data_IF_576420217232
#
_entry.id   IF_576420217232
#
_cell.length_a   1.000
_cell.length_b   1.000
_cell.length_c   1.000
_cell.angle_alpha   90.00
_cell.angle_beta   90.00
_cell.angle_gamma   90.00
#
_symmetry.space_group_name_H-M   'P 1'
#
loop_
_entity.id
_entity.type
_entity.pdbx_description
1 polymer ?
#
# COMPACT_ATOMS: atom_id res chain seq x y z
N UNK A 1 -9.07 -2.48 19.29
CA UNK A 1 -8.89 -0.09 18.88
C UNK A 1 -8.67 0.27 19.70
N UNK A 2 -7.10 1.52 19.52
CA UNK A 2 -6.76 2.00 20.82
C UNK A 2 -7.05 3.20 20.70
N UNK A 3 -8.44 3.08 20.18
CA UNK A 3 -9.05 4.79 20.05
C UNK A 3 -10.03 4.94 21.23
N UNK A 4 -9.78 5.64 22.71
CA UNK A 4 -10.03 5.39 23.42
C UNK A 4 -12.13 5.99 23.03
N UNK A 5 -11.94 6.54 22.38
CA UNK A 5 -13.55 7.65 22.57
C UNK A 5 -14.28 6.51 21.70
N UNK A 6 -15.40 6.58 22.44
CA UNK A 6 -16.53 5.18 21.45
C UNK A 6 -16.94 6.02 20.22
N UNK A 7 -17.41 7.22 20.36
CA UNK A 7 -17.92 8.17 19.45
C UNK A 7 -16.89 8.19 17.96
N UNK A 8 -16.02 8.14 18.04
CA UNK A 8 -14.93 8.24 17.22
C UNK A 8 -15.09 6.49 16.17
N UNK A 9 -14.97 5.93 17.70
CA UNK A 9 -15.30 4.00 17.11
C UNK A 9 -16.04 3.71 16.38
N UNK A 10 -16.80 4.50 16.73
CA UNK A 10 -18.94 3.83 15.80
C UNK A 10 -18.69 5.09 14.66
N UNK A 11 -18.51 6.39 14.41
CA UNK A 11 -17.87 6.75 13.43
C UNK A 11 -16.96 5.82 12.39
N UNK A 12 -15.99 5.39 12.65
CA UNK A 12 -15.29 5.09 11.70
C UNK A 12 -16.02 3.54 11.70
N UNK A 13 -16.17 3.02 12.49
CA UNK A 13 -16.97 1.68 11.47
C UNK A 13 -18.47 2.12 11.24
N UNK A 14 -19.17 2.62 11.01
CA UNK A 14 -20.32 3.75 10.28
C UNK A 14 -19.64 3.64 8.82
N UNK A 15 -18.65 4.23 8.69
CA UNK A 15 -17.97 4.51 7.44
C UNK A 15 -17.56 3.87 6.75
N UNK A 16 -16.74 2.64 7.52
CA UNK A 16 -16.54 1.06 7.01
C UNK A 16 -17.58 0.55 6.46
N UNK A 17 -18.51 0.07 7.32
CA UNK A 17 -19.74 -0.46 7.48
C UNK A 17 -21.04 0.19 6.30
N UNK A 18 -20.96 1.11 6.06
CA UNK A 18 -21.55 1.70 4.99
C UNK A 18 -20.97 2.25 3.66
N UNK A 19 -19.98 1.54 3.55
CA UNK A 19 -19.02 1.99 2.41
C UNK A 19 -19.82 0.64 1.62
N UNK A 20 -21.01 1.00 0.31
CA UNK A 20 -21.31 0.52 -0.74
C UNK A 20 -20.01 0.60 -1.53
N UNK A 21 -19.51 -0.33 -2.18
CA UNK A 21 -18.30 -0.72 -2.72
C UNK A 21 -18.75 0.10 -4.64
N UNK A 22 -18.54 1.19 -4.21
CA UNK A 22 -19.00 2.02 -5.66
C UNK A 22 -17.69 1.48 -6.12
N UNK A 23 -17.80 1.20 -7.51
CA UNK A 23 -17.30 0.29 -8.61
C UNK A 23 -16.25 1.31 -9.23
N UNK A 24 -14.96 0.86 -8.60
CA UNK A 24 -13.96 1.56 -8.89
C UNK A 24 -14.04 2.05 -10.90
N UNK A 25 -13.33 3.73 -10.82
CA UNK A 25 -13.50 3.68 -11.93
C UNK A 25 -12.49 2.89 -13.01
N UNK A 26 -13.01 2.32 -14.62
CA UNK A 26 -11.78 1.80 -14.93
C UNK A 26 -10.24 1.84 -15.09
N UNK A 27 -10.17 3.39 -15.41
CA UNK A 27 -8.68 4.20 -15.25
C UNK A 27 -8.10 3.52 -13.84
N UNK A 28 -9.14 3.28 -13.02
CA UNK A 28 -7.90 3.30 -12.08
C UNK A 28 -7.95 1.83 -11.05
N UNK A 29 -9.05 1.01 -11.69
CA UNK A 29 -8.54 -0.63 -12.19
C UNK A 29 -7.25 -1.24 -12.25
N UNK A 30 -7.22 -0.19 -13.84
CA UNK A 30 -6.07 -0.82 -14.91
C UNK A 30 -4.66 -0.29 -14.00
N UNK A 31 -4.67 1.46 -13.27
CA UNK A 31 -3.84 1.77 -12.64
C UNK A 31 -3.07 0.66 -11.46
N UNK A 32 -3.94 0.27 -10.90
CA UNK A 32 -3.93 -0.56 -9.25
C UNK A 32 -3.75 -1.99 -10.03
N UNK A 33 -4.15 -2.58 -10.75
CA UNK A 33 -3.88 -3.70 -11.52
C UNK A 33 -2.17 -3.45 -12.05
N UNK A 34 -1.68 -2.74 -13.03
CA UNK A 34 -0.12 -2.65 -12.96
C UNK A 34 0.58 -2.12 -11.97
N UNK A 35 0.50 -1.31 -10.76
CA UNK A 35 1.08 -1.40 -9.24
C UNK A 35 0.78 -2.95 -8.94
N UNK A 36 0.20 -3.55 -9.12
CA UNK A 36 0.11 -5.18 -8.26
C UNK A 36 1.12 -5.84 -9.16
N UNK A 37 0.82 -5.76 -9.99
CA UNK A 37 1.98 -6.18 -11.38
C UNK A 37 3.78 -5.54 -10.96
N UNK A 38 3.59 -4.64 -10.43
CA UNK A 38 5.12 -4.01 -10.33
C UNK A 38 5.34 -4.99 -9.20
N UNK A 39 4.89 -4.90 -7.86
CA UNK A 39 4.78 -5.67 -6.73
C UNK A 39 5.10 -6.93 -6.76
N UNK A 40 4.45 -7.61 -7.56
CA UNK A 40 4.89 -8.72 -8.00
C UNK A 40 5.58 -9.41 -8.33
N UNK A 41 6.44 -8.78 -9.46
CA UNK A 41 7.50 -9.17 -10.49
C UNK A 41 8.77 -8.45 -9.71
N UNK A 42 8.66 -7.48 -9.23
CA UNK A 42 9.53 -7.00 -8.03
C UNK A 42 10.18 -8.04 -7.11
N UNK A 43 8.68 -8.69 -6.46
CA UNK A 43 8.97 -9.89 -5.53
C UNK A 43 10.01 -11.17 -6.10
N UNK A 44 9.54 -11.45 -7.22
CA UNK A 44 10.31 -12.99 -8.52
C UNK A 44 11.61 -12.04 -8.31
N UNK A 45 11.53 -11.15 -9.40
CA UNK A 45 13.24 -10.31 -9.52
C UNK A 45 13.98 -10.75 -8.54
N UNK A 46 14.28 -10.25 -7.28
CA UNK A 46 14.45 -10.40 -6.07
C UNK A 46 14.30 -12.04 -5.89
N UNK A 47 13.57 -12.67 -5.48
CA UNK A 47 13.30 -14.33 -5.36
C UNK A 47 15.24 -14.95 -5.95
N UNK A 48 14.86 -14.28 -7.42
CA UNK A 48 15.71 -14.72 -8.01
C UNK A 48 17.13 -14.19 -8.39
N UNK A 49 17.52 -12.97 -8.10
CA UNK A 49 19.03 -12.64 -7.84
C UNK A 49 19.27 -12.59 -6.18
N UNK A 50 18.82 -12.67 -5.60
CA UNK A 50 18.97 -12.82 -4.14
C UNK A 50 18.42 -13.71 -3.24
N UNK A 51 18.39 -14.89 -3.86
CA UNK A 51 17.87 -16.31 -3.26
C UNK A 51 18.68 -16.37 -1.80
N UNK A 52 19.89 -16.22 -1.42
CA UNK A 52 20.58 -16.65 -0.03
C UNK A 52 19.91 -15.34 0.79
N UNK A 53 19.83 -14.28 0.34
CA UNK A 53 19.53 -13.23 1.43
C UNK A 53 17.93 -12.56 1.77
N UNK A 54 18.25 -12.45 3.01
CA UNK A 54 16.93 -12.15 3.48
C UNK A 54 16.03 -10.69 2.60
N UNK A 55 15.30 -11.17 1.79
CA UNK A 55 14.53 -10.06 1.09
C UNK A 55 13.35 -9.43 1.50
N UNK A 56 12.59 -9.58 3.06
CA UNK A 56 11.39 -8.72 4.00
C UNK A 56 10.42 -9.14 2.54
N UNK A 57 9.79 -9.94 1.58
CA UNK A 57 8.93 -9.94 1.00
C UNK A 57 7.37 -9.38 1.33
N UNK A 58 6.45 -9.18 0.44
CA UNK A 58 5.45 -9.02 1.03
C UNK A 58 4.63 -10.16 0.43
N UNK A 59 4.68 -11.20 0.21
CA UNK A 59 4.25 -12.27 -0.34
C UNK A 59 2.84 -12.66 0.35
N UNK A 60 1.67 -12.84 -0.33
CA UNK A 60 -0.21 -12.66 0.34
C UNK A 60 -0.29 -11.02 0.84
N UNK A 61 0.41 -10.06 0.83
CA UNK A 61 -0.07 -9.06 1.12
C UNK A 61 0.37 -8.00 -0.22
N UNK A 62 0.17 -8.64 -1.32
CA UNK A 62 0.85 -7.68 -2.92
C UNK A 62 -0.06 -6.54 -2.93
N UNK A 63 -1.19 -6.96 -2.42
CA UNK A 63 -2.35 -5.68 -2.46
C UNK A 63 -2.56 -4.65 -1.49
N UNK A 64 -1.69 -4.52 -0.83
CA UNK A 64 -1.27 -3.59 0.41
C UNK A 64 -0.25 -2.26 -0.35
N UNK A 65 0.94 -2.65 -1.54
CA UNK A 65 1.27 -2.01 -2.59
C UNK A 65 0.52 -0.90 -3.09
N UNK A 66 -0.16 -1.38 -4.06
CA UNK A 66 -1.59 -0.08 -4.51
C UNK A 66 -2.12 0.25 -3.72
N UNK A 67 -2.49 -0.23 -2.40
CA UNK A 67 -3.66 0.65 -1.82
C UNK A 67 -2.82 1.71 -0.60
N UNK A 68 -1.70 1.76 -0.58
CA UNK A 68 -0.81 2.68 0.19
C UNK A 68 -0.50 3.67 -1.11
N UNK A 69 -0.21 3.44 -1.97
CA UNK A 69 -0.10 4.18 -3.07
C UNK A 69 -1.34 5.05 -3.56
N UNK A 70 -2.54 4.46 -3.36
CA UNK A 70 -3.68 5.51 -3.73
C UNK A 70 -4.01 6.24 -1.95
N UNK A 71 -3.85 5.72 -0.88
CA UNK A 71 -3.57 6.40 0.20
C UNK A 71 -3.54 7.34 0.03
N UNK A 72 -1.65 8.06 -0.66
CA UNK A 72 -0.43 8.61 -0.77
C UNK A 72 -1.53 10.00 -1.56
N UNK A 73 -1.66 9.44 -2.62
CA UNK A 73 -2.42 10.29 -3.57
C UNK A 73 -3.57 10.81 -3.28
N UNK A 74 -4.23 10.49 -2.29
CA UNK A 74 -5.58 10.88 -1.53
C UNK A 74 -5.01 11.77 -0.81
N UNK A 75 -4.06 11.46 0.17
CA UNK A 75 -3.71 12.50 1.41
C UNK A 75 -2.62 13.62 0.68
N UNK A 76 -2.08 13.77 -0.39
CA UNK A 76 -1.60 14.54 -1.13
C UNK A 76 -3.02 15.53 -1.78
N UNK A 77 -3.83 14.69 -2.44
CA UNK A 77 -5.03 15.60 -2.74
C UNK A 77 -6.04 16.37 -1.32
N UNK A 78 -5.86 15.93 -0.40
CA UNK A 78 -6.61 16.60 0.57
C UNK A 78 -5.27 17.55 1.47
N UNK A 79 -4.55 18.24 0.88
CA UNK A 79 -3.44 19.27 1.77
C UNK A 79 -2.45 18.43 2.48
N UNK A 80 -2.34 17.46 2.45
CA UNK A 80 -1.28 16.61 3.58
C UNK A 80 0.23 17.07 2.76
N UNK A 81 1.09 17.77 3.40
CA UNK A 81 2.49 18.02 2.93
C UNK A 81 3.53 17.38 3.36
N UNK A 82 3.26 16.63 4.07
CA UNK A 82 4.67 15.43 4.67
C UNK A 82 3.65 14.42 5.20
N UNK A 83 4.64 12.82 4.72
CA UNK A 83 3.63 11.97 5.26
C UNK A 83 5.16 10.93 6.08
N UNK A 84 4.74 10.60 7.47
CA UNK A 84 5.79 9.97 8.17
C UNK A 84 5.55 8.60 7.45
N UNK A 85 6.48 7.45 7.47
CA UNK A 85 6.34 6.12 7.33
C UNK A 85 7.08 5.00 8.21
N UNK A 86 6.64 4.35 9.02
CA UNK A 86 7.27 3.44 9.83
C UNK A 86 6.83 2.17 9.70
N UNK A 87 8.06 1.24 9.20
CA UNK A 87 8.06 0.48 8.15
C UNK A 87 9.01 -1.25 8.76
N UNK A 88 8.46 -1.92 9.55
CA UNK A 88 9.29 -3.03 10.86
C UNK A 88 9.94 -3.44 9.36
N UNK A 89 9.57 -5.05 9.11
CA UNK A 89 9.76 -5.70 8.18
C UNK A 89 9.42 -6.44 6.43
N UNK A 90 8.07 -6.90 6.79
CA UNK A 90 7.50 -7.27 5.62
C UNK A 90 6.87 -6.34 4.48
N UNK A 91 7.51 -6.41 3.62
CA UNK A 91 7.72 -5.47 2.08
C UNK A 91 8.50 -4.12 2.27
N UNK A 92 9.38 -4.07 2.80
CA UNK A 92 9.72 -2.77 3.29
C UNK A 92 10.22 -2.63 1.57
N UNK A 93 11.40 -3.51 1.07
CA UNK A 93 12.21 -3.39 -0.52
C UNK A 93 10.87 -3.00 -1.04
N UNK A 94 9.99 -3.92 -1.53
CA UNK A 94 9.07 -3.25 -2.26
C UNK A 94 8.44 -2.21 -2.17
N UNK A 95 7.54 -1.71 -0.87
CA UNK A 95 7.20 0.14 -0.16
C UNK A 95 8.37 0.82 -1.18
N UNK A 96 9.60 1.00 -0.85
CA UNK A 96 10.71 1.60 -1.20
C UNK A 96 10.63 1.69 -2.87
N UNK A 97 11.14 0.53 -3.36
CA UNK A 97 10.71 0.73 -4.91
C UNK A 97 9.47 0.86 -5.29
N UNK A 98 8.29 0.84 -5.10
CA UNK A 98 7.27 0.92 -5.94
C UNK A 98 6.38 2.24 -5.58
N UNK A 99 6.50 2.19 -4.17
CA UNK A 99 5.28 2.99 -3.23
C UNK A 99 6.59 4.53 -3.21
N UNK A 100 7.48 4.44 -2.40
CA UNK A 100 8.61 5.45 -1.96
C UNK A 100 9.16 6.02 -3.76
N UNK A 101 9.36 4.90 -4.48
CA UNK A 101 10.54 5.46 -5.62
C UNK A 101 11.83 5.49 -5.45
N UNK A 102 12.09 4.91 -4.18
CA UNK A 102 13.41 5.26 -4.19
C UNK A 102 15.14 4.49 -5.03
N UNK A 103 15.48 5.13 -5.93
CA UNK A 103 16.64 4.89 -6.85
C UNK A 103 17.48 3.53 -6.17
N UNK A 104 17.27 2.70 -7.36
CA UNK A 104 17.80 0.74 -6.91
C UNK A 104 19.47 0.88 -7.27
N UNK A 105 20.23 1.77 -6.80
CA UNK A 105 21.52 1.65 -6.86
C UNK A 105 22.18 1.08 -6.16
#
# INVERSE_FOLDING_TARGET
MHISSREQCNWIRDKFEGLQFESVPAANRILNLDRLFWADEFQNFLANKFNTTKRFGVEGCESFIPGLKVSFDSLVESGVSKVVIGIAHRGRMNILANVVRKPLE
#
